data_IF_676190918626
#
_entry.id   IF_676190918626
#
_cell.length_a   1.000
_cell.length_b   1.000
_cell.length_c   1.000
_cell.angle_alpha   90.00
_cell.angle_beta   90.00
_cell.angle_gamma   90.00
#
_symmetry.space_group_name_H-M   'P 1'
#
loop_
_entity.id
_entity.type
_entity.pdbx_description
1 polymer ?
#
# COMPACT_ATOMS: atom_id res chain seq x y z
N UNK A 1 8.83 -10.86 14.65
CA UNK A 1 8.06 -10.36 14.69
C UNK A 1 7.73 -9.98 13.55
N UNK A 2 7.88 -10.01 13.14
CA UNK A 2 7.57 -9.25 12.16
C UNK A 2 7.00 -8.74 12.26
N UNK A 3 6.14 -8.10 13.48
CA UNK A 3 5.24 -7.27 13.69
C UNK A 3 4.29 -6.35 12.42
N UNK A 4 4.51 -7.17 11.55
CA UNK A 4 3.72 -6.75 10.21
C UNK A 4 2.17 -6.94 10.65
N UNK A 5 1.53 -6.06 10.36
CA UNK A 5 0.14 -5.71 10.53
C UNK A 5 -0.43 -6.30 12.00
N UNK A 6 0.36 -5.66 13.04
CA UNK A 6 -0.62 -5.47 14.06
C UNK A 6 -1.88 -4.66 14.13
N UNK A 7 -2.77 -5.32 14.76
CA UNK A 7 -3.87 -4.72 14.54
C UNK A 7 -3.83 -3.75 15.44
N UNK A 8 -4.43 -2.69 14.98
CA UNK A 8 -4.46 -1.48 15.66
C UNK A 8 -2.69 -0.66 14.44
N UNK A 9 -2.19 -0.85 14.20
CA UNK A 9 -1.22 -0.22 13.38
C UNK A 9 -1.81 0.65 12.07
N UNK A 10 -0.87 1.89 12.32
CA UNK A 10 -1.75 2.96 11.82
C UNK A 10 -1.24 2.66 10.05
N UNK A 11 -2.55 2.82 9.32
CA UNK A 11 -2.35 2.91 7.98
C UNK A 11 -0.94 2.77 7.21
N UNK A 12 -0.78 4.00 7.30
CA UNK A 12 0.66 4.70 7.10
C UNK A 12 1.62 3.66 7.28
N UNK A 13 2.05 3.08 8.73
CA UNK A 13 3.14 2.02 8.73
C UNK A 13 2.39 0.35 7.89
N UNK A 14 1.30 0.47 7.82
CA UNK A 14 1.26 -1.10 7.09
C UNK A 14 1.42 -0.59 5.43
N UNK A 15 1.17 0.15 4.99
CA UNK A 15 1.65 0.49 3.96
C UNK A 15 2.93 1.18 3.33
N UNK A 16 3.96 1.40 4.48
CA UNK A 16 5.40 1.41 4.52
C UNK A 16 6.00 0.08 4.17
N UNK A 17 5.20 -1.05 5.22
CA UNK A 17 5.60 -2.17 5.49
C UNK A 17 5.38 -3.20 4.32
N UNK A 18 4.36 -3.13 3.33
CA UNK A 18 4.23 -3.60 2.04
C UNK A 18 5.39 -2.77 1.01
N UNK A 19 5.17 -1.49 1.09
CA UNK A 19 6.04 -1.10 0.09
C UNK A 19 7.59 -1.48 0.36
N UNK A 20 7.92 -2.05 1.28
CA UNK A 20 9.28 -2.23 1.96
C UNK A 20 9.45 -3.44 0.93
N UNK A 21 8.71 -4.75 1.22
CA UNK A 21 8.65 -5.86 0.56
C UNK A 21 8.70 -6.21 -0.74
N UNK A 22 8.33 -4.84 -1.86
CA UNK A 22 7.81 -5.13 -2.87
C UNK A 22 8.91 -4.82 -4.07
N UNK A 23 9.64 -5.94 -4.96
CA UNK A 23 9.85 -5.80 -5.48
C UNK A 23 9.89 -5.04 -6.99
N UNK A 24 10.94 -4.04 -7.07
CA UNK A 24 9.97 -3.04 -8.53
C UNK A 24 10.64 -3.83 -9.90
N UNK A 25 10.20 -3.58 -10.92
CA UNK A 25 8.75 -3.13 -10.69
C UNK A 25 7.97 -3.63 -10.29
N UNK A 26 6.74 -3.59 -10.04
CA UNK A 26 5.60 -3.98 -9.74
C UNK A 26 4.49 -3.45 -10.06
N UNK A 27 3.04 -4.47 -10.34
CA UNK A 27 2.06 -4.17 -10.54
C UNK A 27 0.71 -4.22 -9.81
N UNK A 28 -0.19 -3.51 -9.83
CA UNK A 28 -1.24 -3.34 -8.71
C UNK A 28 -1.24 -4.57 -7.82
N UNK A 29 -1.68 -5.76 -8.96
CA UNK A 29 -2.02 -7.04 -8.41
C UNK A 29 -1.01 -7.85 -7.48
N UNK A 30 0.47 -7.34 -8.15
CA UNK A 30 1.77 -7.88 -7.18
C UNK A 30 1.31 -7.02 -5.91
N UNK A 31 1.05 -5.38 -5.51
CA UNK A 31 1.01 -4.81 -4.71
C UNK A 31 -0.28 -5.62 -3.71
N UNK A 32 -1.25 -5.74 -4.29
CA UNK A 32 -2.21 -6.00 -3.11
C UNK A 32 -2.02 -7.46 -2.94
N UNK A 33 -1.20 -8.49 -3.33
CA UNK A 33 -0.99 -9.55 -3.05
C UNK A 33 -0.01 -9.68 -1.91
N UNK A 34 1.03 -8.55 -2.22
CA UNK A 34 1.76 -8.12 -1.15
C UNK A 34 1.20 -8.04 0.51
N UNK A 35 0.52 -7.04 -0.17
CA UNK A 35 -0.63 -6.48 0.99
C UNK A 35 -1.39 -7.75 2.16
N UNK A 36 -1.47 -8.35 1.40
CA UNK A 36 -2.30 -9.54 2.01
C UNK A 36 -1.61 -10.55 2.46
N UNK A 37 -0.16 -11.03 2.06
CA UNK A 37 0.32 -11.31 2.52
C UNK A 37 1.01 -10.92 3.81
N UNK A 38 1.10 -9.63 3.89
CA UNK A 38 1.66 -9.37 5.01
C UNK A 38 0.80 -8.66 6.42
N UNK A 39 -0.82 -9.17 5.58
CA UNK A 39 -1.68 -9.18 6.61
C UNK A 39 -1.91 -7.90 6.83
N UNK A 40 -2.40 -6.85 6.13
CA UNK A 40 -2.78 -5.95 6.07
C UNK A 40 -4.46 -5.47 6.27
N UNK A 41 -4.71 -4.51 6.91
CA UNK A 41 -5.94 -4.34 7.03
C UNK A 41 -6.70 -4.03 5.27
N UNK A 42 -8.18 -4.62 5.96
CA UNK A 42 -8.80 -4.71 4.65
C UNK A 42 -9.28 -3.33 3.96
N UNK A 43 -8.67 -1.78 4.84
CA UNK A 43 -8.58 -0.34 4.40
C UNK A 43 -7.13 -0.50 3.74
N UNK A 44 -6.36 -1.17 4.01
CA UNK A 44 -5.00 -0.74 2.90
C UNK A 44 -5.46 -2.02 1.64
N UNK A 45 -6.06 -2.69 1.90
CA UNK A 45 -5.92 -3.75 0.79
C UNK A 45 -6.90 -2.93 -0.30
N UNK A 46 -8.02 -2.11 -0.06
CA UNK A 46 -9.14 -1.39 -0.62
C UNK A 46 -8.09 -0.64 -1.34
N UNK A 47 -7.27 0.09 -0.70
CA UNK A 47 -5.82 1.60 -1.10
C UNK A 47 -5.43 0.58 -2.02
N UNK A 48 -4.67 -0.22 -2.49
CA UNK A 48 -3.67 -0.83 -3.27
C UNK A 48 -4.62 -1.18 -3.95
N UNK A 49 -6.14 -1.62 -3.86
CA UNK A 49 -7.07 -2.67 -5.05
C UNK A 49 -7.17 -1.23 -5.71
N UNK A 50 -7.12 0.16 -5.30
CA UNK A 50 -8.28 0.92 -6.44
C UNK A 50 -6.95 1.61 -7.03
N UNK A 51 -5.39 1.25 -7.05
CA UNK A 51 -4.94 2.06 -7.64
C UNK A 51 -4.84 1.44 -9.33
N UNK A 52 -4.53 2.24 -10.14
CA UNK A 52 -4.45 2.54 -11.54
C UNK A 52 -3.77 0.92 -11.88
N UNK A 53 -3.88 0.20 -12.63
CA UNK A 53 -3.70 -1.81 -13.85
C UNK A 53 -2.47 -0.20 -14.37
N UNK A 54 -1.09 -0.44 -14.00
CA UNK A 54 0.14 -0.21 -14.78
C UNK A 54 1.32 -0.94 -13.91
N UNK A 55 2.09 -1.41 -14.55
CA UNK A 55 3.79 -1.08 -13.74
C UNK A 55 4.21 0.34 -13.07
N UNK A 56 4.68 0.09 -11.65
CA UNK A 56 5.07 0.89 -10.48
C UNK A 56 6.69 0.37 -10.86
N UNK A 57 7.43 1.92 -11.50
CA UNK A 57 8.58 1.44 -11.65
C UNK A 57 9.55 1.72 -10.50
N UNK A 58 8.99 2.20 -8.92
CA UNK A 58 9.83 2.94 -8.04
C UNK A 58 8.39 3.02 -6.69
N UNK A 59 8.55 3.48 -5.69
CA UNK A 59 8.19 3.90 -4.30
C UNK A 59 7.26 5.11 -4.56
N UNK A 60 7.92 5.72 -5.44
CA UNK A 60 7.91 7.15 -6.04
C UNK A 60 6.66 6.87 -6.72
N UNK A 61 6.30 6.25 -7.57
CA UNK A 61 5.48 6.43 -8.34
C UNK A 61 3.88 5.76 -7.88
N UNK A 62 4.34 4.56 -7.11
CA UNK A 62 3.11 5.03 -6.15
C UNK A 62 2.31 5.91 -5.26
N UNK A 63 3.47 6.43 -4.53
CA UNK A 63 2.75 7.17 -2.55
C UNK A 63 2.02 8.31 -3.27
N UNK A 64 2.43 8.89 -4.33
CA UNK A 64 1.17 10.01 -4.63
C UNK A 64 -0.43 9.72 -4.91
N UNK A 65 0.04 8.51 -5.58
CA UNK A 65 -1.34 7.76 -5.65
C UNK A 65 -2.27 7.22 -4.49
N UNK A 66 -1.47 7.13 -3.92
CA UNK A 66 -2.05 6.81 -2.26
C UNK A 66 -2.79 7.94 -1.78
N UNK A 67 -1.46 8.99 -1.95
CA UNK A 67 -1.94 9.91 -0.90
C UNK A 67 -3.31 10.71 -1.80
N UNK A 68 -3.30 10.18 -3.04
CA UNK A 68 -4.64 11.04 -3.50
C UNK A 68 -5.98 10.55 -3.15
N UNK A 69 -5.89 9.08 -3.16
CA UNK A 69 -6.98 8.08 -2.44
C UNK A 69 -7.40 9.02 -1.16
N UNK A 70 -6.72 9.15 -0.10
CA UNK A 70 -6.80 9.66 1.13
C UNK A 70 -6.86 11.16 1.02
N UNK A 71 -6.35 11.98 0.06
CA UNK A 71 -5.86 13.02 0.20
C UNK A 71 -6.86 13.91 0.55
N UNK A 72 -7.71 13.94 -0.47
CA UNK A 72 -8.76 15.62 -0.34
C UNK A 72 -9.29 15.32 1.34
N UNK A 73 -9.69 14.48 1.54
CA UNK A 73 -10.07 13.97 2.60
C UNK A 73 -9.50 14.34 4.03
N UNK A 74 -8.18 14.89 3.72
CA UNK A 74 -7.34 14.34 4.85
C UNK A 74 -6.71 15.65 5.13
N UNK A 75 -6.45 15.89 3.88
CA UNK A 75 -5.50 17.09 3.81
C UNK A 75 -6.43 18.16 4.43
N UNK A 76 -7.29 18.49 4.69
CA UNK A 76 -7.89 20.02 4.41
C UNK A 76 -8.41 19.99 5.95
#
# INVERSE_FOLDING_TARGET
MSGSAIPGESIDLQIADVLREAKFPINKDGLVDLAREAGASNEVLAMFDGLPEQDYADIAAITPLLAGNFGPGLGI
#
